data_IF_941117575237
#
_entry.id   IF_941117575237
#
_cell.length_a   1.000
_cell.length_b   1.000
_cell.length_c   1.000
_cell.angle_alpha   90.00
_cell.angle_beta   90.00
_cell.angle_gamma   90.00
#
_symmetry.space_group_name_H-M   'P 1'
#
loop_
_entity.id
_entity.type
_entity.pdbx_description
1 polymer ?
#
# COMPACT_ATOMS: atom_id res chain seq x y z
N UNK A 1 33.35 25.80 57.59
CA UNK A 1 32.40 24.79 57.01
C UNK A 1 30.99 24.97 56.13
N UNK A 2 31.44 25.96 55.13
CA UNK A 2 29.99 26.28 54.01
C UNK A 2 30.29 25.71 52.56
N UNK A 3 30.92 24.70 52.49
CA UNK A 3 31.58 24.85 51.17
C UNK A 3 31.00 23.25 50.66
N UNK A 4 30.72 22.12 51.99
CA UNK A 4 30.34 20.85 50.88
C UNK A 4 28.50 21.26 50.70
N UNK A 5 27.91 22.12 51.26
CA UNK A 5 26.64 22.06 50.95
C UNK A 5 26.23 22.10 50.22
N UNK A 6 27.11 23.84 48.87
CA UNK A 6 26.71 23.60 47.73
C UNK A 6 26.95 22.91 46.86
N UNK A 7 28.15 22.42 46.85
CA UNK A 7 28.54 20.83 45.98
C UNK A 7 27.28 19.95 45.22
N UNK A 8 26.97 19.34 46.77
CA UNK A 8 25.72 18.14 46.76
C UNK A 8 24.50 19.08 45.85
N UNK A 9 24.08 20.23 45.34
CA UNK A 9 22.78 21.15 45.46
C UNK A 9 23.36 20.96 43.90
N UNK A 10 24.10 21.56 43.81
CA UNK A 10 24.77 22.17 42.21
C UNK A 10 24.75 20.10 41.48
N UNK A 11 25.18 19.38 42.34
CA UNK A 11 25.51 18.03 41.72
C UNK A 11 24.07 16.76 41.49
N UNK A 12 23.28 17.57 42.19
CA UNK A 12 21.56 17.10 42.16
C UNK A 12 20.89 17.79 40.96
N UNK A 13 21.09 19.00 41.03
CA UNK A 13 20.26 19.99 39.79
C UNK A 13 20.91 19.82 38.88
N UNK A 14 22.20 19.14 38.64
CA UNK A 14 23.04 18.88 36.94
C UNK A 14 22.46 17.54 36.86
N UNK A 15 22.21 16.33 37.44
CA UNK A 15 21.56 14.81 37.70
C UNK A 15 19.72 15.16 37.00
N UNK A 16 19.40 16.04 37.85
CA UNK A 16 17.93 15.71 37.29
C UNK A 16 17.65 16.41 35.81
N UNK A 17 18.77 17.18 35.62
CA UNK A 17 18.98 18.23 34.35
C UNK A 17 19.39 17.20 33.25
N UNK A 18 19.76 16.43 33.47
CA UNK A 18 20.35 15.17 32.36
C UNK A 18 19.22 14.09 32.49
N UNK A 19 18.62 13.59 33.51
CA UNK A 19 17.01 12.86 33.42
C UNK A 19 16.05 13.33 32.48
N UNK A 20 15.90 14.83 32.43
CA UNK A 20 14.77 15.22 31.64
C UNK A 20 15.48 15.81 30.21
N UNK A 21 16.74 15.16 29.95
CA UNK A 21 16.98 15.00 28.32
C UNK A 21 17.25 13.61 28.11
N UNK A 22 17.29 13.10 28.41
CA UNK A 22 17.43 11.39 27.91
C UNK A 22 15.58 10.60 27.99
N UNK A 23 14.92 11.60 28.49
CA UNK A 23 13.86 11.21 28.45
C UNK A 23 13.11 11.03 26.73
N UNK A 24 12.81 10.17 26.04
CA UNK A 24 12.94 10.43 24.76
C UNK A 24 11.53 10.63 24.80
N UNK A 25 10.97 11.51 24.00
CA UNK A 25 9.64 12.38 23.54
C UNK A 25 8.64 11.20 23.61
N UNK A 26 7.31 11.21 24.32
CA UNK A 26 6.64 10.44 23.86
C UNK A 26 5.75 9.47 22.91
N UNK A 27 6.10 10.63 21.98
CA UNK A 27 6.15 10.53 20.66
C UNK A 27 6.43 9.19 20.02
N UNK A 28 8.34 9.37 20.28
CA UNK A 28 8.91 8.38 19.95
C UNK A 28 9.07 6.97 20.48
N UNK A 29 8.57 6.62 21.90
CA UNK A 29 8.35 5.94 22.09
C UNK A 29 7.02 5.10 21.48
N UNK A 30 5.91 6.09 21.30
CA UNK A 30 4.63 5.55 20.40
C UNK A 30 5.23 5.35 18.92
N UNK A 31 6.08 6.00 18.81
CA UNK A 31 6.36 5.15 17.45
C UNK A 31 6.89 3.60 17.07
N UNK A 32 7.68 3.68 17.85
CA UNK A 32 8.75 2.57 18.08
C UNK A 32 7.64 1.21 18.70
N UNK A 33 6.39 1.38 18.89
CA UNK A 33 5.38 0.19 19.33
C UNK A 33 4.76 -0.15 18.22
N UNK A 34 4.23 0.65 17.20
CA UNK A 34 3.70 0.25 16.12
C UNK A 34 3.73 -1.22 16.01
N UNK A 35 2.68 -1.91 15.96
CA UNK A 35 2.88 -3.38 15.42
C UNK A 35 2.33 -3.60 13.76
N UNK A 36 2.84 -4.25 12.45
CA UNK A 36 2.61 -3.66 11.41
C UNK A 36 2.83 -5.73 10.49
N UNK A 37 0.93 -5.76 10.35
CA UNK A 37 0.72 -7.28 9.91
C UNK A 37 1.11 -6.84 8.23
N UNK A 38 1.40 -7.75 7.50
CA UNK A 38 0.96 -8.22 5.83
C UNK A 38 -0.30 -8.85 5.89
N UNK A 39 -1.27 -8.77 4.90
CA UNK A 39 -2.25 -9.23 4.57
C UNK A 39 -2.74 -9.00 3.00
N UNK A 40 -2.80 -10.66 2.45
CA UNK A 40 -2.64 -10.71 1.09
C UNK A 40 -4.06 -11.06 0.61
N UNK A 41 -4.55 -9.79 0.08
CA UNK A 41 -5.69 -10.18 -0.47
C UNK A 41 -5.52 -11.54 -1.69
N UNK A 42 -7.40 -11.98 -1.95
CA UNK A 42 -6.97 -13.11 -3.01
C UNK A 42 -6.72 -12.51 -3.95
N UNK A 43 -5.94 -13.66 -4.61
CA UNK A 43 -5.66 -13.29 -6.13
C UNK A 43 -6.79 -13.49 -7.25
N UNK A 44 -7.11 -11.96 -7.56
CA UNK A 44 -7.76 -12.56 -8.81
C UNK A 44 -7.02 -12.89 -10.58
N UNK A 45 -7.95 -13.87 -11.35
CA UNK A 45 -7.72 -13.81 -12.96
C UNK A 45 -8.98 -12.89 -13.34
N UNK A 46 -8.44 -12.01 -14.34
CA UNK A 46 -9.66 -11.43 -15.40
C UNK A 46 -8.99 -11.64 -16.93
N UNK A 47 -9.93 -11.51 -17.76
CA UNK A 47 -9.59 -11.76 -19.18
C UNK A 47 -9.74 -10.29 -19.91
N UNK A 48 -9.23 -9.72 -20.80
CA UNK A 48 -9.33 -8.51 -21.71
C UNK A 48 -9.11 -9.28 -22.91
N UNK A 49 -10.18 -8.73 -23.79
CA UNK A 49 -10.29 -9.07 -25.31
C UNK A 49 -9.96 -7.76 -25.91
N UNK A 50 -8.92 -8.26 -27.12
CA UNK A 50 -8.09 -7.43 -28.33
C UNK A 50 -9.76 -7.07 -28.60
N UNK A 51 -10.47 -7.28 -28.70
CA UNK A 51 -11.99 -6.07 -29.33
C UNK A 51 -12.02 -4.87 -28.58
N UNK A 52 -11.30 -4.29 -27.60
CA UNK A 52 -11.68 -3.17 -26.54
C UNK A 52 -10.59 -2.11 -26.78
N UNK A 53 -9.64 -2.16 -27.80
CA UNK A 53 -8.26 -1.64 -27.78
C UNK A 53 -8.63 -0.45 -28.75
N UNK A 54 -9.98 0.36 -28.83
CA UNK A 54 -9.85 1.80 -29.86
C UNK A 54 -9.38 2.55 -28.67
N UNK A 55 -9.15 2.62 -27.31
CA UNK A 55 -9.02 3.24 -26.53
C UNK A 55 -7.74 3.68 -25.92
N UNK A 56 -7.21 4.61 -25.87
CA UNK A 56 -5.85 5.01 -25.55
C UNK A 56 -5.32 4.94 -24.16
N UNK A 57 -6.28 4.74 -23.16
CA UNK A 57 -6.63 3.78 -21.29
C UNK A 57 -7.64 2.98 -22.04
N UNK A 58 -7.08 1.84 -21.21
CA UNK A 58 -8.03 0.35 -21.13
C UNK A 58 -7.95 0.15 -19.94
N UNK A 59 -8.84 -0.42 -19.37
CA UNK A 59 -9.20 -0.93 -18.25
C UNK A 59 -8.49 -2.51 -17.93
N UNK A 60 -7.65 -2.72 -17.52
CA UNK A 60 -7.01 -3.86 -17.64
C UNK A 60 -6.95 -4.87 -16.30
N UNK A 61 -7.46 -3.92 -15.43
CA UNK A 61 -9.13 -4.87 -14.13
C UNK A 61 -9.30 -4.08 -13.39
N UNK A 62 -10.70 -4.52 -13.50
CA UNK A 62 -11.57 -3.74 -12.13
C UNK A 62 -12.15 -5.18 -11.39
N UNK A 63 -12.22 -4.87 -10.17
CA UNK A 63 -12.07 -6.03 -9.17
C UNK A 63 -13.16 -5.16 -7.65
N UNK A 64 -14.40 -5.44 -7.14
CA UNK A 64 -14.70 -5.20 -5.92
C UNK A 64 -13.83 -6.46 -4.92
N UNK A 65 -13.52 -5.63 -3.40
CA UNK A 65 -13.19 -5.98 -2.91
C UNK A 65 -13.70 -6.06 -1.42
N UNK A 66 -13.83 -6.79 -0.14
CA UNK A 66 -14.58 -6.70 0.97
C UNK A 66 -13.44 -7.00 2.00
N UNK A 67 -12.61 -5.91 2.67
CA UNK A 67 -11.83 -6.66 4.09
C UNK A 67 -12.69 -6.54 5.07
N UNK A 68 -12.62 -7.54 5.73
CA UNK A 68 -13.27 -7.37 6.89
C UNK A 68 -11.91 -6.93 8.19
N UNK A 69 -11.41 -5.84 8.25
CA UNK A 69 -10.72 -5.17 9.31
C UNK A 69 -10.63 -5.63 10.89
N UNK A 70 -11.87 -5.61 11.01
CA UNK A 70 -11.86 -6.04 12.84
C UNK A 70 -11.51 -7.33 12.63
N UNK A 71 -11.94 -8.40 12.07
CA UNK A 71 -11.35 -9.66 11.58
C UNK A 71 -10.31 -9.89 11.85
N UNK A 72 -8.85 -9.32 11.04
CA UNK A 72 -7.43 -9.45 11.04
C UNK A 72 -6.98 -8.64 12.21
N UNK A 73 -7.39 -7.26 12.32
CA UNK A 73 -6.87 -6.87 13.53
C UNK A 73 -7.34 -7.10 14.91
N UNK A 74 -8.39 -8.09 15.54
CA UNK A 74 -9.10 -8.53 16.43
C UNK A 74 -10.13 -7.48 16.87
N UNK A 75 -10.38 -7.72 18.38
CA UNK A 75 -11.50 -6.59 18.70
C UNK A 75 -10.51 -5.01 19.24
N UNK A 76 -9.18 -5.21 18.67
CA UNK A 76 -8.34 -3.70 18.99
C UNK A 76 -8.71 -2.96 17.39
N UNK A 77 -9.80 -2.51 17.08
CA UNK A 77 -10.37 -1.73 16.07
C UNK A 77 -10.03 0.05 16.33
N UNK A 78 -9.84 0.24 17.78
CA UNK A 78 -9.13 1.31 18.29
C UNK A 78 -7.84 2.28 18.10
N UNK A 79 -7.22 0.91 17.76
CA UNK A 79 -5.65 1.16 17.73
C UNK A 79 -4.78 1.16 16.26
N UNK A 80 -6.26 1.39 15.30
CA UNK A 80 -5.89 1.30 14.06
C UNK A 80 -5.25 2.50 13.17
N UNK A 81 -3.80 2.43 12.93
CA UNK A 81 -3.37 3.82 12.41
C UNK A 81 -3.06 4.28 11.09
N UNK A 82 -2.87 3.12 10.56
CA UNK A 82 -2.72 3.35 8.82
C UNK A 82 -3.00 1.77 8.56
N UNK A 83 -3.36 1.68 7.07
CA UNK A 83 -3.28 1.01 6.07
C UNK A 83 -3.39 1.55 4.78
N UNK A 84 -2.09 0.48 4.64
CA UNK A 84 -1.43 1.18 2.55
C UNK A 84 -1.46 0.17 2.05
N UNK A 85 -1.41 -0.14 0.89
CA UNK A 85 -0.51 -1.68 -0.20
C UNK A 85 0.61 -1.75 0.18
N UNK A 86 1.21 -2.96 0.24
CA UNK A 86 2.10 -3.37 0.35
C UNK A 86 2.76 -3.85 -0.83
N UNK A 87 1.81 -4.64 -1.58
CA UNK A 87 2.40 -5.03 -2.88
C UNK A 87 0.97 -4.91 -3.75
N UNK A 88 1.17 -4.50 -5.00
CA UNK A 88 0.65 -5.19 -6.15
C UNK A 88 1.30 -5.46 -7.55
N UNK A 89 0.99 -5.84 -8.04
CA UNK A 89 1.59 -7.11 -9.28
C UNK A 89 0.58 -7.41 -10.00
N UNK A 90 0.47 -7.52 -11.54
CA UNK A 90 0.12 -8.08 -12.23
C UNK A 90 0.63 -8.98 -13.23
N UNK A 91 0.52 -10.05 -13.44
CA UNK A 91 1.17 -10.95 -14.68
C UNK A 91 0.02 -11.44 -16.03
N UNK A 92 0.72 -11.25 -16.91
CA UNK A 92 0.42 -12.35 -17.97
C UNK A 92 0.15 -13.83 -17.70
N UNK A 93 -0.87 -14.23 -17.55
CA UNK A 93 -0.94 -15.67 -17.85
C UNK A 93 -1.76 -16.31 -19.14
N UNK A 94 -0.94 -15.96 -19.97
CA UNK A 94 -1.29 -16.52 -21.59
C UNK A 94 -0.01 -17.40 -22.05
N UNK A 95 -0.69 -18.56 -22.80
CA UNK A 95 0.64 -19.26 -22.87
C UNK A 95 1.26 -19.26 -24.43
N UNK A 96 0.25 -17.96 -25.42
CA UNK A 96 0.96 -17.80 -26.42
C UNK A 96 1.38 -15.92 -26.62
N UNK A 97 1.26 -15.32 -25.17
CA UNK A 97 2.42 -13.91 -24.83
C UNK A 97 3.29 -14.30 -24.11
N UNK A 98 4.00 -13.96 -24.83
CA UNK A 98 5.63 -13.43 -23.54
C UNK A 98 5.71 -12.21 -23.04
N UNK A 99 5.19 -11.44 -23.70
CA UNK A 99 6.12 -10.02 -23.12
C UNK A 99 4.70 -9.20 -23.44
N UNK A 100 5.13 -7.74 -22.73
CA UNK A 100 4.51 -6.79 -22.24
C UNK A 100 4.99 -5.52 -23.59
N UNK A 101 4.91 -6.12 -24.97
CA UNK A 101 4.93 -4.92 -26.10
C UNK A 101 4.53 -3.89 -26.49
N UNK A 102 3.24 -4.37 -26.32
CA UNK A 102 1.70 -3.75 -26.16
C UNK A 102 1.42 -3.02 -25.28
N UNK A 103 1.77 -3.16 -24.01
CA UNK A 103 1.75 -2.15 -22.72
C UNK A 103 2.43 -0.78 -23.10
N UNK A 104 2.68 0.38 -23.04
CA UNK A 104 3.18 1.16 -22.66
C UNK A 104 3.75 1.31 -21.30
N UNK A 105 2.46 1.92 -20.53
CA UNK A 105 2.20 1.87 -19.15
C UNK A 105 1.39 1.77 -17.99
N UNK A 106 1.06 1.58 -17.22
CA UNK A 106 0.00 1.19 -15.96
C UNK A 106 0.13 1.89 -14.86
N UNK A 107 -1.41 2.36 -14.33
CA UNK A 107 -1.23 2.69 -12.98
C UNK A 107 -2.72 2.37 -12.28
N UNK A 108 -2.66 2.33 -11.13
CA UNK A 108 -3.66 1.76 -10.31
C UNK A 108 -4.16 2.39 -9.20
N UNK A 109 -5.49 2.60 -9.06
CA UNK A 109 -5.58 3.32 -8.40
C UNK A 109 -7.06 2.27 -7.18
N UNK A 110 -7.95 2.87 -6.33
CA UNK A 110 -8.44 2.68 -5.68
C UNK A 110 -10.02 2.99 -5.59
N UNK A 111 -10.59 3.22 -5.42
CA UNK A 111 -12.27 3.85 -4.91
C UNK A 111 -13.34 3.03 -4.13
N UNK A 112 -14.02 3.44 -2.68
CA UNK A 112 -15.00 2.74 -1.99
C UNK A 112 -16.11 4.23 -2.42
N UNK A 113 -17.19 3.42 -1.96
CA UNK A 113 -18.31 3.42 -2.63
C UNK A 113 -18.14 5.59 -1.75
N UNK A 114 -19.25 6.20 -2.24
CA UNK A 114 -19.46 7.17 -2.05
C UNK A 114 -17.59 8.78 -2.05
N UNK A 115 -16.92 7.82 -2.21
CA UNK A 115 -15.43 8.36 -2.18
C UNK A 115 -14.73 8.63 -3.61
N UNK A 116 -13.64 9.89 -3.88
CA UNK A 116 -12.98 10.07 -4.91
C UNK A 116 -12.32 8.52 -5.14
N UNK A 117 -11.55 8.89 -6.50
CA UNK A 117 -10.32 7.42 -6.22
C UNK A 117 -9.30 8.21 -6.04
N UNK A 118 -8.82 7.13 -5.02
CA UNK A 118 -7.34 6.83 -4.47
C UNK A 118 -5.92 6.62 -5.67
N UNK A 119 -5.33 7.18 -5.90
CA UNK A 119 -3.92 6.99 -6.99
C UNK A 119 -3.26 6.19 -6.03
N UNK A 120 -2.87 4.91 -5.98
CA UNK A 120 -2.04 3.74 -5.26
C UNK A 120 -0.86 3.53 -5.46
N UNK A 121 -0.71 3.66 -7.05
CA UNK A 121 0.42 3.97 -7.97
C UNK A 121 0.34 4.99 -9.35
N UNK A 122 1.02 5.87 -9.55
CA UNK A 122 1.67 6.15 -10.30
C UNK A 122 1.44 5.80 -11.94
N UNK A 123 1.92 6.34 -13.17
CA UNK A 123 2.33 5.25 -14.37
C UNK A 123 3.56 4.70 -14.36
N UNK A 124 3.45 3.82 -14.31
CA UNK A 124 4.76 2.63 -14.28
C UNK A 124 5.21 2.61 -15.30
N UNK A 125 6.26 2.85 -15.75
CA UNK A 125 6.91 2.23 -16.97
C UNK A 125 7.30 0.63 -17.38
N UNK A 126 6.90 -0.06 -18.23
CA UNK A 126 6.57 -1.16 -18.61
C UNK A 126 7.90 -1.76 -19.37
N UNK A 127 8.89 -2.62 -18.62
CA UNK A 127 9.29 -3.35 -19.27
C UNK A 127 9.08 -4.60 -20.20
N UNK A 128 9.07 -4.48 -21.45
CA UNK A 128 8.29 -5.00 -22.52
C UNK A 128 8.89 -6.33 -22.87
N UNK A 129 9.83 -6.41 -22.15
CA UNK A 129 10.46 -8.20 -22.08
C UNK A 129 9.74 -9.17 -21.34
N UNK A 130 9.30 -8.36 -20.17
CA UNK A 130 8.74 -9.29 -18.52
C UNK A 130 7.34 -9.51 -19.19
N UNK A 131 6.62 -10.61 -18.44
CA UNK A 131 5.64 -10.94 -18.23
C UNK A 131 4.75 -10.37 -17.04
N UNK A 132 5.60 -9.25 -16.42
CA UNK A 132 5.00 -9.10 -15.09
C UNK A 132 5.27 -7.59 -14.56
N UNK A 133 4.66 -6.97 -14.01
CA UNK A 133 4.49 -5.78 -13.41
C UNK A 133 4.57 -5.36 -12.15
N UNK A 134 5.38 -5.05 -11.32
CA UNK A 134 5.36 -4.81 -10.38
C UNK A 134 5.31 -2.95 -9.49
N UNK A 135 4.14 -2.93 -9.37
CA UNK A 135 3.86 -1.72 -8.94
C UNK A 135 4.66 -0.53 -7.88
N UNK A 136 5.31 0.24 -8.41
CA UNK A 136 5.55 1.40 -7.63
C UNK A 136 4.75 2.10 -6.93
N UNK A 137 4.44 1.47 -5.39
CA UNK A 137 3.41 1.70 -4.50
C UNK A 137 3.51 3.35 -3.92
N UNK A 138 2.60 4.20 -4.09
CA UNK A 138 2.42 5.23 -3.06
C UNK A 138 2.01 4.89 -1.44
N UNK A 139 2.70 5.82 -0.28
CA UNK A 139 2.48 5.50 1.08
C UNK A 139 1.34 6.65 1.35
N UNK A 140 0.27 5.74 1.02
CA UNK A 140 -1.13 6.65 1.23
C UNK A 140 -1.86 5.25 1.65
N UNK A 141 -2.38 6.12 2.84
CA UNK A 141 -4.00 5.93 3.97
C UNK A 141 -4.77 5.49 3.57
N UNK A 142 -4.86 4.53 3.12
CA UNK A 142 -6.34 3.97 2.90
C UNK A 142 -7.36 3.45 4.09
N UNK A 143 -7.16 3.59 5.13
CA UNK A 143 -7.57 3.31 5.95
C UNK A 143 -9.42 3.27 6.30
N UNK A 144 -9.71 4.66 5.80
CA UNK A 144 -10.90 5.14 5.43
C UNK A 144 -11.45 4.30 4.23
N UNK A 145 -11.25 3.91 3.12
CA UNK A 145 -11.68 3.59 2.15
C UNK A 145 -12.23 1.91 2.38
N UNK A 146 -11.26 1.65 2.99
CA UNK A 146 -10.96 -0.01 3.11
C UNK A 146 -12.23 -0.53 3.99
N UNK A 147 -13.01 0.29 4.82
CA UNK A 147 -13.78 -0.09 5.79
C UNK A 147 -15.16 -0.36 5.13
N UNK A 148 -15.56 -0.14 3.78
CA UNK A 148 -16.30 -0.22 3.12
C UNK A 148 -16.37 -0.92 2.10
N UNK A 149 -16.26 -1.95 1.00
CA UNK A 149 -16.53 -2.42 -0.27
C UNK A 149 -15.84 -1.22 -0.80
N UNK A 150 -14.88 -1.47 -1.63
CA UNK A 150 -13.90 -1.15 -2.21
C UNK A 150 -13.66 -1.76 -3.69
N UNK A 151 -13.29 -0.90 -5.10
CA UNK A 151 -12.65 -1.04 -6.13
C UNK A 151 -11.64 -1.29 -6.55
N UNK A 152 -10.28 -2.21 -6.67
CA UNK A 152 -9.28 -1.95 -6.85
C UNK A 152 -9.16 -1.86 -8.75
N UNK A 153 -8.74 -1.01 -9.52
CA UNK A 153 -8.73 -0.95 -11.03
C UNK A 153 -7.23 -0.67 -11.43
N UNK A 154 -7.09 -1.01 -12.46
CA UNK A 154 -5.74 -1.13 -12.68
C UNK A 154 -5.67 -0.48 -14.98
N UNK A 155 -5.40 0.85 -14.90
CA UNK A 155 -5.63 1.40 -16.23
C UNK A 155 -3.93 0.84 -16.74
N UNK A 156 -4.39 0.39 -18.30
CA UNK A 156 -3.29 0.67 -19.00
C UNK A 156 -2.84 1.38 -20.13
N UNK A 157 -2.10 1.92 -20.28
CA UNK A 157 -1.79 3.26 -21.71
C UNK A 157 -0.94 2.43 -22.92
N UNK A 158 -2.42 1.67 -24.21
CA UNK A 158 -1.97 0.78 -24.92
C UNK A 158 -0.70 1.66 -26.35
N UNK A 159 0.25 0.51 -26.24
CA UNK A 159 0.93 1.00 -27.47
C UNK A 159 1.05 0.00 -28.92
N UNK A 160 -0.41 -0.40 -29.39
CA UNK A 160 -0.69 -0.94 -30.58
C UNK A 160 -1.41 -2.43 -30.23
N UNK A 161 -2.01 -3.02 -30.79
CA UNK A 161 -3.08 -4.02 -30.81
C UNK A 161 -2.29 -5.19 -29.87
N UNK A 162 -2.99 -5.67 -29.17
CA UNK A 162 -2.33 -7.30 -28.31
C UNK A 162 -2.91 -8.02 -29.29
N UNK A 163 -1.57 -9.07 -29.67
CA UNK A 163 -1.38 -9.93 -30.37
C UNK A 163 -1.99 -11.13 -30.51
N UNK A 164 -3.28 -11.46 -29.41
CA UNK A 164 -3.79 -12.52 -29.29
C UNK A 164 -4.96 -11.82 -29.28
N UNK A 165 -6.32 -12.88 -29.16
CA UNK A 165 -8.05 -12.55 -29.64
C UNK A 165 -8.36 -11.97 -27.55
N UNK A 166 -7.36 -13.05 -26.41
CA UNK A 166 -8.02 -12.75 -25.11
C UNK A 166 -6.72 -12.90 -24.50
N UNK A 167 -6.14 -11.91 -23.35
CA UNK A 167 -5.25 -12.05 -22.34
C UNK A 167 -5.89 -12.06 -21.11
N UNK A 168 -5.11 -13.81 -20.31
CA UNK A 168 -5.71 -13.29 -19.08
C UNK A 168 -4.62 -12.99 -18.00
N UNK A 169 -4.95 -11.97 -17.24
CA UNK A 169 -3.68 -11.47 -16.24
C UNK A 169 -4.73 -11.76 -15.07
N UNK A 170 -3.50 -12.68 -13.96
CA UNK A 170 -3.09 -12.69 -12.83
C UNK A 170 -2.68 -11.00 -11.98
N UNK A 171 -3.86 -10.50 -11.00
CA UNK A 171 -3.62 -9.69 -10.26
C UNK A 171 -3.22 -10.29 -8.50
N UNK A 172 -2.62 -9.86 -8.15
CA UNK A 172 -1.71 -10.18 -6.72
C UNK A 172 -1.75 -8.71 -6.00
N UNK A 173 -2.40 -8.26 -4.88
CA UNK A 173 -2.32 -7.65 -3.96
C UNK A 173 -2.48 -7.81 -2.71
N UNK A 174 -1.73 -6.85 -1.65
CA UNK A 174 -1.45 -7.11 -0.54
C UNK A 174 -1.39 -5.70 0.59
N UNK A 175 -2.07 -5.57 1.63
CA UNK A 175 -2.01 -4.99 2.72
C UNK A 175 -1.33 -5.10 3.52
N UNK A 176 -0.55 -3.66 3.92
CA UNK A 176 0.31 -3.42 5.29
C UNK A 176 -0.82 -2.73 5.81
N UNK A 177 -0.65 -3.36 7.32
CA UNK A 177 -1.56 -2.76 8.98
C UNK A 177 -1.09 -2.35 9.52
N UNK A 178 -0.92 -1.31 10.39
CA UNK A 178 -0.59 -0.56 11.69
C UNK A 178 -1.48 -0.23 12.11
N UNK A 179 -0.95 -1.28 13.23
CA UNK A 179 -1.91 -0.58 14.80
C UNK A 179 -0.99 -0.19 15.69
N UNK A 180 -1.31 0.86 16.80
CA UNK A 180 -0.88 1.05 18.06
C UNK A 180 -1.88 0.43 19.10
N UNK A 181 -0.49 -0.39 19.55
CA UNK A 181 -0.98 -1.38 20.63
C UNK A 181 -1.44 -0.66 22.23
N UNK A 182 -1.32 0.86 22.14
CA UNK A 182 -1.45 1.91 23.27
C UNK A 182 -2.38 3.33 23.13
#
# INVERSE_FOLDING_TARGET
MRTKSTRITILLLLGVGIAFFLLPSCEKIKEATNIKFKYDLPDVTTSIDSSSLLKTELVLFSSPFTVNIDSIIGTNTGYLKYISFYKLRFTINAPNLENLDWLNSARATLMSEGSSPIELAPSATINSKERTVDFLLNDVDISSAIRKPFVLSIYGNINGPIPVASVQILVQSGLQITVNPF
#
